data_IF_597449921433
#
_entry.id   IF_597449921433
#
_cell.length_a   1.000
_cell.length_b   1.000
_cell.length_c   1.000
_cell.angle_alpha   90.00
_cell.angle_beta   90.00
_cell.angle_gamma   90.00
#
_symmetry.space_group_name_H-M   'P 1'
#
loop_
_entity.id
_entity.type
_entity.pdbx_description
1 polymer ?
#
# COMPACT_ATOMS: atom_id res chain seq x y z
N UNK A 1 3.51 -5.87 -28.24
CA UNK A 1 3.69 -4.74 -27.17
C UNK A 1 3.52 -5.12 -25.85
N UNK A 2 4.42 -6.07 -25.50
CA UNK A 2 5.44 -7.07 -24.75
C UNK A 2 6.56 -6.34 -24.14
N UNK A 3 6.45 -5.53 -23.48
CA UNK A 3 7.40 -5.15 -22.71
C UNK A 3 7.41 -4.82 -21.14
N UNK A 4 7.90 -5.20 -20.06
CA UNK A 4 7.87 -5.34 -18.92
C UNK A 4 7.69 -4.02 -18.79
N UNK A 5 7.56 -2.88 -19.57
CA UNK A 5 6.92 -1.55 -18.66
C UNK A 5 5.84 -1.34 -19.11
N UNK A 6 5.31 -2.39 -20.23
CA UNK A 6 3.22 -2.25 -20.35
C UNK A 6 2.49 -3.16 -19.46
N UNK A 7 3.24 -4.21 -19.48
CA UNK A 7 2.35 -5.56 -18.99
C UNK A 7 3.08 -6.19 -18.08
N UNK A 8 2.88 -6.81 -16.83
CA UNK A 8 3.63 -7.32 -15.78
C UNK A 8 2.67 -8.10 -14.91
N UNK A 9 3.19 -8.92 -13.63
CA UNK A 9 2.12 -9.57 -12.95
C UNK A 9 1.96 -8.61 -11.79
N UNK A 10 2.17 -7.30 -11.43
CA UNK A 10 2.30 -6.22 -10.60
C UNK A 10 1.60 -5.28 -11.29
N UNK A 11 1.23 -5.02 -12.22
CA UNK A 11 1.02 -3.71 -13.01
C UNK A 11 1.99 -2.66 -12.89
N UNK A 12 3.49 -2.45 -12.68
CA UNK A 12 3.79 -1.74 -12.37
C UNK A 12 4.39 -0.79 -13.71
N UNK A 13 3.82 0.48 -13.96
CA UNK A 13 4.34 0.65 -15.32
C UNK A 13 5.04 1.86 -15.02
N UNK A 14 6.16 2.49 -15.91
CA UNK A 14 7.02 3.70 -15.80
C UNK A 14 6.55 4.53 -17.15
N UNK A 15 5.54 5.54 -17.22
CA UNK A 15 5.24 6.07 -18.19
C UNK A 15 6.40 6.90 -18.72
N UNK A 16 6.16 7.60 -20.01
CA UNK A 16 7.25 8.49 -20.69
C UNK A 16 7.08 10.04 -19.25
N UNK A 17 6.21 10.30 -19.25
CA UNK A 17 6.32 11.23 -18.22
C UNK A 17 6.83 10.70 -16.77
N UNK A 18 7.13 9.93 -16.49
CA UNK A 18 8.03 9.22 -14.72
C UNK A 18 9.25 9.47 -15.82
N UNK A 19 9.97 9.64 -16.18
CA UNK A 19 10.81 9.84 -16.84
C UNK A 19 11.04 11.57 -17.03
N UNK A 20 10.40 11.91 -17.88
CA UNK A 20 10.40 13.67 -18.41
C UNK A 20 9.52 14.60 -17.55
N UNK A 21 8.76 13.89 -16.73
CA UNK A 21 7.91 15.15 -16.04
C UNK A 21 8.00 14.79 -14.40
N UNK A 22 8.50 15.72 -13.54
CA UNK A 22 8.59 15.40 -12.13
C UNK A 22 6.94 15.29 -11.53
N UNK A 23 7.46 13.93 -11.01
CA UNK A 23 5.72 13.61 -10.14
C UNK A 23 5.13 14.75 -9.72
N UNK A 24 3.85 14.84 -9.17
CA UNK A 24 2.98 15.47 -8.33
C UNK A 24 3.48 16.41 -7.21
N UNK A 25 3.76 17.87 -7.34
CA UNK A 25 4.58 18.20 -5.99
C UNK A 25 3.68 18.74 -5.02
N UNK A 26 2.36 18.99 -4.90
CA UNK A 26 1.22 19.11 -3.92
C UNK A 26 1.03 17.80 -3.06
N UNK A 27 0.47 16.79 -3.09
CA UNK A 27 0.65 15.75 -2.29
C UNK A 27 1.61 15.36 -1.74
N UNK A 28 2.75 15.48 -2.51
CA UNK A 28 4.24 15.11 -1.40
C UNK A 28 4.73 16.13 -0.44
N UNK A 29 4.57 17.79 -0.79
CA UNK A 29 4.58 18.77 -0.12
C UNK A 29 3.55 18.60 1.31
N UNK A 30 2.10 18.20 1.11
CA UNK A 30 1.31 17.96 1.99
C UNK A 30 1.79 16.80 2.98
N UNK A 31 2.42 15.96 2.73
CA UNK A 31 3.20 14.47 3.46
C UNK A 31 3.72 14.89 3.74
N UNK A 32 4.80 15.60 3.26
CA UNK A 32 6.09 16.25 4.29
C UNK A 32 5.68 17.01 5.30
N UNK A 33 4.69 17.86 5.44
CA UNK A 33 3.91 18.86 6.52
C UNK A 33 3.24 17.77 7.30
N UNK A 34 3.16 16.86 6.71
CA UNK A 34 2.46 16.05 7.78
C UNK A 34 3.44 15.51 8.55
N UNK A 35 4.07 14.80 8.21
CA UNK A 35 5.72 13.96 8.04
C UNK A 35 6.36 14.91 9.37
N UNK A 36 6.36 16.25 9.78
CA UNK A 36 6.60 16.64 10.72
C UNK A 36 6.09 16.72 12.38
N UNK A 37 4.91 16.28 12.22
CA UNK A 37 4.65 15.13 13.69
C UNK A 37 5.56 14.27 14.17
N UNK A 38 5.80 13.07 13.24
CA UNK A 38 6.73 11.99 13.57
C UNK A 38 8.19 12.85 14.63
N UNK A 39 8.45 13.37 13.64
CA UNK A 39 9.58 14.68 14.67
C UNK A 39 9.25 14.92 15.55
N UNK A 40 7.93 15.74 15.53
CA UNK A 40 7.85 16.37 17.30
C UNK A 40 7.46 14.98 18.42
N UNK A 41 7.10 14.33 17.53
CA UNK A 41 6.80 12.80 18.88
C UNK A 41 7.85 11.99 18.85
N UNK A 42 8.85 12.48 17.86
CA UNK A 42 10.32 11.50 18.44
C UNK A 42 11.37 12.85 19.70
N UNK A 43 11.11 13.64 19.27
CA UNK A 43 11.73 14.79 20.04
C UNK A 43 11.07 14.99 21.40
N UNK A 44 9.74 15.13 21.60
CA UNK A 44 9.00 14.82 22.57
C UNK A 44 9.38 13.22 23.62
N UNK A 45 10.02 12.34 22.86
CA UNK A 45 10.13 11.08 23.18
C UNK A 45 9.22 10.06 23.49
N UNK A 46 7.93 10.45 22.83
CA UNK A 46 6.71 9.66 22.38
C UNK A 46 6.74 8.52 21.48
N UNK A 47 7.95 8.30 20.68
CA UNK A 47 8.39 7.25 19.65
C UNK A 47 9.50 7.24 19.14
N UNK A 48 10.63 7.64 20.35
CA UNK A 48 11.76 7.96 20.60
C UNK A 48 13.06 6.81 20.03
N UNK A 49 12.37 5.55 20.94
CA UNK A 49 12.72 4.38 20.83
C UNK A 49 11.81 2.78 20.21
N UNK A 50 12.37 2.19 19.75
CA UNK A 50 11.81 0.72 19.46
C UNK A 50 10.40 0.42 20.08
N UNK A 51 10.41 0.22 21.88
CA UNK A 51 10.10 -0.44 22.65
C UNK A 51 8.58 1.11 22.26
N UNK A 52 8.45 2.29 22.40
CA UNK A 52 7.66 3.19 23.09
C UNK A 52 7.10 3.25 21.28
N UNK A 53 7.79 3.13 19.88
CA UNK A 53 7.10 2.87 18.53
C UNK A 53 5.91 2.20 18.69
N UNK A 54 6.96 0.59 19.06
CA UNK A 54 5.97 -0.66 18.86
C UNK A 54 4.16 -0.51 19.51
N UNK A 55 4.47 -0.08 20.95
CA UNK A 55 3.67 0.29 22.04
C UNK A 55 2.18 1.04 21.38
N UNK A 56 2.76 1.64 20.10
CA UNK A 56 1.48 2.76 19.31
C UNK A 56 1.61 2.16 17.68
N UNK A 57 2.27 1.05 17.80
CA UNK A 57 2.13 0.82 16.16
C UNK A 57 0.80 0.32 15.86
N UNK A 58 0.09 -0.46 16.31
CA UNK A 58 -1.40 -0.34 16.07
C UNK A 58 -2.01 0.29 15.29
N UNK A 59 -2.22 2.10 16.36
CA UNK A 59 -2.73 2.92 16.00
C UNK A 59 -1.69 3.59 14.94
N UNK A 60 -0.98 3.86 15.09
CA UNK A 60 -0.24 4.53 13.69
C UNK A 60 -0.03 3.99 12.68
N UNK A 61 -0.60 2.39 12.46
CA UNK A 61 -0.61 1.46 11.07
C UNK A 61 -1.97 1.49 10.83
N UNK A 62 -3.51 2.05 11.89
CA UNK A 62 -4.31 2.19 11.13
C UNK A 62 -4.88 3.94 10.64
N UNK A 63 -3.86 4.31 11.68
CA UNK A 63 -4.01 6.07 10.95
C UNK A 63 -3.35 6.18 9.26
N UNK A 64 -2.12 5.69 9.25
CA UNK A 64 -1.57 5.39 7.65
C UNK A 64 -2.48 4.50 6.67
N UNK A 65 -3.37 3.49 7.73
CA UNK A 65 -3.95 2.67 6.30
C UNK A 65 -5.34 3.51 6.10
N UNK A 66 -6.33 4.41 7.09
CA UNK A 66 -7.04 4.98 7.34
C UNK A 66 -7.04 6.34 5.53
N UNK A 67 -5.24 6.56 5.79
CA UNK A 67 -5.15 8.06 4.62
C UNK A 67 -5.11 6.99 3.85
N UNK A 68 -4.95 5.90 3.90
CA UNK A 68 -4.38 5.09 2.26
C UNK A 68 -5.65 5.02 1.69
N UNK A 69 -6.41 4.43 1.94
CA UNK A 69 -7.90 4.36 2.01
C UNK A 69 -8.75 5.85 1.63
N UNK A 70 -8.61 6.69 2.21
CA UNK A 70 -9.32 7.82 2.15
C UNK A 70 -8.85 8.67 0.44
N UNK A 71 -7.48 8.17 -0.11
CA UNK A 71 -7.57 8.57 -1.07
C UNK A 71 -6.84 7.68 -2.42
N UNK A 72 -7.39 6.98 -1.96
CA UNK A 72 -7.79 5.18 -3.38
C UNK A 72 -6.48 5.00 -3.69
N UNK A 73 -5.55 4.57 -2.31
CA UNK A 73 -4.04 3.80 -2.58
C UNK A 73 -3.77 4.58 -3.23
N UNK A 74 -3.43 5.89 -3.27
CA UNK A 74 -2.58 6.82 -4.80
C UNK A 74 -1.42 6.57 -4.65
N UNK A 75 -0.75 6.24 -3.26
CA UNK A 75 0.96 6.06 -3.39
C UNK A 75 1.44 4.71 -3.86
N UNK A 76 0.11 3.72 -3.80
CA UNK A 76 0.25 2.40 -4.41
C UNK A 76 0.17 2.85 -6.33
N UNK A 77 -1.13 3.31 -6.56
CA UNK A 77 -1.00 3.37 -8.03
C UNK A 77 -0.43 4.38 -8.64
N UNK A 78 0.26 5.24 -8.09
CA UNK A 78 1.42 5.90 -8.73
C UNK A 78 2.48 5.52 -9.47
N UNK A 79 2.62 3.96 -9.07
CA UNK A 79 3.15 3.17 -9.72
C UNK A 79 2.76 1.92 -10.42
N UNK A 80 1.53 1.48 -9.86
CA UNK A 80 1.05 0.30 -10.37
C UNK A 80 -0.56 0.16 -10.82
N UNK A 81 -0.76 -0.23 -11.97
CA UNK A 81 -1.89 0.33 -12.94
C UNK A 81 -2.34 -0.74 -12.77
N UNK A 82 -3.41 -0.93 -12.05
CA UNK A 82 -4.66 -2.27 -12.66
C UNK A 82 -4.76 -2.85 -13.98
N UNK A 83 -4.96 -2.21 -15.03
CA UNK A 83 -5.33 -2.05 -16.55
C UNK A 83 -3.86 -2.70 -16.96
N UNK A 84 -2.44 -2.80 -16.13
CA UNK A 84 -1.32 -3.20 -16.21
C UNK A 84 -0.91 -4.40 -15.89
N UNK A 85 -1.79 -5.07 -14.76
CA UNK A 85 -1.53 -6.23 -14.09
C UNK A 85 -2.07 -7.27 -14.85
N UNK A 86 -0.96 -8.37 -15.88
CA UNK A 86 -1.34 -9.23 -16.03
C UNK A 86 -1.58 -10.48 -15.11
N UNK A 87 -3.34 -10.31 -14.55
CA UNK A 87 -3.99 -11.32 -13.49
C UNK A 87 -3.49 -12.92 -13.97
N UNK A 88 -3.31 -13.52 -15.12
CA UNK A 88 -2.71 -14.78 -15.33
C UNK A 88 -1.05 -15.35 -14.86
N UNK A 89 -0.46 -14.13 -14.90
CA UNK A 89 0.33 -14.42 -14.21
C UNK A 89 0.63 -14.51 -12.34
N UNK A 90 -0.78 -13.51 -12.07
CA UNK A 90 -0.74 -13.95 -10.43
C UNK A 90 -1.57 -15.05 -10.09
N UNK A 91 -1.74 -16.17 -10.87
CA UNK A 91 -2.29 -17.31 -10.39
C UNK A 91 -3.66 -17.01 -9.72
N UNK A 92 -4.55 -17.95 -10.01
CA UNK A 92 -5.99 -18.11 -10.09
C UNK A 92 -6.46 -17.57 -8.94
N UNK A 93 -6.29 -17.90 -7.73
CA UNK A 93 -6.59 -16.98 -6.31
C UNK A 93 -6.50 -15.53 -6.32
N UNK A 94 -4.72 -14.86 -7.08
CA UNK A 94 -4.48 -14.23 -7.15
C UNK A 94 -5.32 -13.20 -7.92
N UNK A 95 -5.94 -13.69 -8.92
CA UNK A 95 -6.26 -12.99 -10.21
C UNK A 95 -8.14 -12.73 -9.31
N UNK A 96 -8.48 -14.16 -8.89
CA UNK A 96 -9.71 -14.34 -8.63
C UNK A 96 -10.01 -12.75 -7.44
N UNK A 97 -9.18 -12.55 -6.70
CA UNK A 97 -9.56 -12.01 -5.25
C UNK A 97 -9.09 -10.12 -6.00
N UNK A 98 -8.05 -9.92 -6.98
CA UNK A 98 -7.94 -8.81 -7.71
C UNK A 98 -8.98 -8.29 -8.85
N UNK A 99 -9.78 -8.68 -8.97
CA UNK A 99 -11.11 -8.82 -9.66
C UNK A 99 -12.22 -8.37 -8.96
N UNK A 100 -12.51 -9.56 -8.07
CA UNK A 100 -13.47 -9.30 -6.84
C UNK A 100 -13.13 -7.67 -6.20
N UNK A 101 -12.05 -7.66 -5.16
CA UNK A 101 -11.92 -6.64 -5.13
C UNK A 101 -11.70 -5.05 -5.60
N UNK A 102 -11.55 -5.27 -6.65
CA UNK A 102 -11.51 -4.00 -7.56
C UNK A 102 -13.11 -3.81 -8.64
N UNK A 103 -13.74 -4.53 -8.09
CA UNK A 103 -15.26 -4.67 -8.93
C UNK A 103 -15.90 -4.53 -7.46
N UNK A 104 -15.51 -4.95 -6.25
CA UNK A 104 -15.82 -4.16 -5.13
C UNK A 104 -16.11 -3.00 -4.96
N UNK A 105 -14.70 -1.93 -5.58
CA UNK A 105 -14.01 -0.70 -5.20
C UNK A 105 -13.64 -0.54 -4.19
N UNK A 106 -12.83 -2.12 -3.49
CA UNK A 106 -11.80 -1.76 -2.82
C UNK A 106 -10.47 -0.99 -3.13
N UNK A 107 -9.86 -0.03 -2.17
CA UNK A 107 -8.40 0.08 -2.67
C UNK A 107 -7.46 -0.72 -2.27
N UNK A 108 -6.10 -0.97 -2.71
CA UNK A 108 -5.31 -1.65 -2.52
C UNK A 108 -4.58 -1.81 -0.92
N UNK A 109 -4.64 -0.84 -0.16
CA UNK A 109 -4.34 -1.16 1.15
C UNK A 109 -5.29 -1.49 2.13
N UNK A 110 -7.11 -2.01 1.42
CA UNK A 110 -7.88 -2.52 1.85
C UNK A 110 -6.88 -3.97 2.38
N UNK A 111 -7.03 -4.58 1.49
CA UNK A 111 -5.95 -6.05 1.21
C UNK A 111 -4.29 -5.99 1.55
N UNK A 112 -4.12 -5.19 1.16
CA UNK A 112 -2.20 -5.05 1.07
C UNK A 112 -2.00 -4.34 2.43
N UNK A 113 -2.41 -4.85 3.32
CA UNK A 113 -1.81 -4.22 4.48
C UNK A 113 -0.44 -5.18 5.57
N UNK A 114 0.15 -4.53 5.66
CA UNK A 114 1.27 -5.50 6.14
C UNK A 114 2.48 -6.04 5.31
N UNK A 115 2.78 -4.83 3.81
CA UNK A 115 3.58 -5.80 2.47
C UNK A 115 5.01 -5.44 3.29
N UNK A 116 4.83 -3.84 3.77
CA UNK A 116 6.50 -3.56 4.10
C UNK A 116 6.82 -3.86 5.13
N UNK A 117 6.07 -3.57 6.18
CA UNK A 117 6.03 -3.54 7.52
C UNK A 117 5.82 -4.71 8.19
N UNK A 118 6.16 -5.67 8.61
CA UNK A 118 4.89 -6.64 9.52
C UNK A 118 3.44 -5.75 10.27
N UNK A 119 2.68 -6.64 10.09
CA UNK A 119 1.42 -6.26 11.25
C UNK A 119 1.58 -5.95 12.34
N UNK A 120 0.76 -5.16 13.02
CA UNK A 120 0.93 -5.18 14.47
C UNK A 120 0.31 -6.59 15.06
N UNK A 121 1.17 -6.59 16.28
CA UNK A 121 1.02 -7.65 16.80
C UNK A 121 -0.53 -8.52 17.41
N UNK A 122 -0.90 -9.41 17.03
CA UNK A 122 -2.37 -10.09 17.04
C UNK A 122 -3.26 -9.69 15.66
N UNK A 123 -2.17 -9.21 14.70
CA UNK A 123 -3.17 -8.79 13.55
C UNK A 123 -2.85 -9.91 12.49
N UNK A 124 -4.25 -10.60 11.60
CA UNK A 124 -3.91 -11.08 10.60
C UNK A 124 -4.13 -10.76 9.58
N UNK A 125 -3.54 -11.78 8.61
CA UNK A 125 -3.56 -10.92 7.32
C UNK A 125 -4.71 -11.34 6.73
N UNK A 126 -4.96 -10.43 5.40
CA UNK A 126 -6.09 -10.08 4.78
C UNK A 126 -6.78 -11.55 4.17
N UNK A 127 -5.72 -12.45 3.59
CA UNK A 127 -5.98 -13.95 3.12
C UNK A 127 -6.55 -14.75 4.34
N UNK A 128 -5.80 -14.45 5.73
CA UNK A 128 -5.93 -15.24 7.00
C UNK A 128 -7.55 -14.99 7.05
N UNK A 129 -7.87 -13.44 7.04
CA UNK A 129 -9.07 -13.19 7.66
C UNK A 129 -10.55 -14.07 6.80
N UNK A 130 -10.51 -14.01 5.94
CA UNK A 130 -11.77 -14.18 4.88
C UNK A 130 -11.68 -15.97 4.91
N UNK A 131 -11.05 -16.54 5.95
CA UNK A 131 -11.37 -18.04 5.68
C UNK A 131 -10.44 -18.50 4.60
N UNK A 132 -9.59 -17.90 3.50
CA UNK A 132 -9.17 -18.69 2.63
C UNK A 132 -7.78 -18.82 3.38
N UNK A 133 -8.07 -19.92 4.22
CA UNK A 133 -6.44 -20.54 4.43
C UNK A 133 -5.80 -21.24 2.88
N UNK A 134 -4.58 -20.75 2.86
CA UNK A 134 -3.68 -20.77 1.94
C UNK A 134 -2.94 -21.97 2.44
N UNK A 135 -3.13 -23.29 1.97
CA UNK A 135 -2.51 -24.50 1.81
C UNK A 135 -1.50 -24.17 0.51
N UNK A 136 -0.39 -23.38 1.39
CA UNK A 136 0.93 -23.48 0.40
C UNK A 136 1.95 -23.39 1.44
#
# INVERSE_FOLDING_TARGET
>A
LQSSHNTNRTGVRATCPDCHVPKKYIPKLLRKIQATNELYHHFMGTIDTEEKFNAKHQELAERVWRRMKKNDSRECRGCHDADAMDYVRQGQRGMDQHIEGLNAGETCIDCHKGIVKPLPYGMKKYSESRGTASNI
#
